data_IF_141844380526
#
_entry.id   IF_141844380526
#
_cell.length_a   1.000
_cell.length_b   1.000
_cell.length_c   1.000
_cell.angle_alpha   90.00
_cell.angle_beta   90.00
_cell.angle_gamma   90.00
#
_symmetry.space_group_name_H-M   'P 1'
#
loop_
_entity.id
_entity.type
_entity.pdbx_description
1 polymer ?
#
# COMPACT_ATOMS: atom_id res chain seq x y z
N UNK A 1 -6.36 -12.61 22.23
CA UNK A 1 -5.60 -13.50 22.22
C UNK A 1 -4.52 -13.93 21.13
N UNK A 2 -3.70 -14.18 21.29
CA UNK A 2 -2.52 -14.64 20.09
C UNK A 2 -1.85 -15.84 20.28
N UNK A 3 -2.17 -16.31 18.93
CA UNK A 3 -1.66 -17.89 18.94
C UNK A 3 -0.83 -17.86 18.04
N UNK A 4 0.81 -18.99 18.43
CA UNK A 4 1.75 -18.91 17.13
C UNK A 4 1.01 -19.90 16.06
N UNK A 5 0.94 -19.27 15.34
CA UNK A 5 0.86 -20.89 14.12
C UNK A 5 1.89 -21.11 12.84
N UNK A 6 3.01 -20.67 13.51
CA UNK A 6 4.65 -20.80 12.97
C UNK A 6 4.59 -22.51 12.25
N UNK A 7 4.64 -23.14 13.09
CA UNK A 7 4.29 -24.85 12.54
C UNK A 7 3.44 -25.06 11.69
N UNK A 8 1.87 -24.77 11.94
CA UNK A 8 0.92 -24.54 10.93
C UNK A 8 1.05 -23.79 9.35
N UNK A 9 1.83 -22.90 9.54
CA UNK A 9 2.11 -22.42 8.16
C UNK A 9 3.12 -23.18 7.37
N UNK A 10 4.38 -23.77 8.13
CA UNK A 10 5.12 -24.52 7.20
C UNK A 10 4.09 -25.30 6.37
N UNK A 11 3.31 -26.04 7.00
CA UNK A 11 2.48 -27.29 6.87
C UNK A 11 1.63 -26.87 5.46
N UNK A 12 1.34 -25.47 5.31
CA UNK A 12 0.08 -25.45 4.40
C UNK A 12 0.72 -24.59 3.42
N UNK A 13 0.26 -25.37 2.21
CA UNK A 13 0.50 -24.62 0.44
C UNK A 13 0.14 -23.10 1.01
N UNK A 14 1.10 -22.52 0.16
CA UNK A 14 1.13 -21.70 -0.02
C UNK A 14 -0.53 -20.84 -0.91
N UNK A 15 -1.16 -19.97 -0.63
CA UNK A 15 -1.79 -19.45 -1.71
C UNK A 15 -1.33 -18.51 -2.59
N UNK A 16 -1.52 -19.23 -3.80
CA UNK A 16 -0.66 -18.21 -5.12
C UNK A 16 -2.03 -17.23 -5.02
N UNK A 17 -3.24 -16.59 -4.57
CA UNK A 17 -4.04 -15.79 -4.92
C UNK A 17 -3.19 -14.31 -5.23
N UNK A 18 -3.19 -13.56 -6.34
CA UNK A 18 -2.69 -12.59 -6.60
C UNK A 18 -3.81 -11.75 -5.57
N UNK A 19 -2.57 -10.36 -4.57
CA UNK A 19 -2.92 -9.64 -4.62
C UNK A 19 -2.78 -7.95 -5.00
N UNK A 20 -3.70 -7.13 -4.90
CA UNK A 20 -4.10 -6.00 -6.23
C UNK A 20 -2.78 -4.86 -5.26
N UNK A 21 -2.49 -4.48 -7.02
CA UNK A 21 -1.58 -4.21 -6.91
C UNK A 21 -1.72 -2.44 -6.24
N UNK A 22 -0.73 -2.21 -5.30
CA UNK A 22 -1.14 -0.99 -4.55
C UNK A 22 -1.07 0.11 -4.94
N UNK A 23 -0.16 0.74 -5.85
CA UNK A 23 -0.09 1.67 -6.81
C UNK A 23 -1.77 2.11 -7.74
N UNK A 24 -1.93 0.53 -8.43
CA UNK A 24 -2.88 0.39 -9.40
C UNK A 24 -4.41 1.33 -8.33
N UNK A 25 -4.43 0.58 -7.20
CA UNK A 25 -5.49 1.20 -6.51
C UNK A 25 -5.26 2.50 -5.90
N UNK A 26 -4.39 3.44 -5.68
CA UNK A 26 -4.11 4.67 -5.42
C UNK A 26 -4.08 5.40 -6.42
N UNK A 27 -3.91 5.05 -7.49
CA UNK A 27 -3.97 5.80 -9.11
C UNK A 27 -5.72 5.72 -9.26
N UNK A 28 -6.73 4.32 -9.18
CA UNK A 28 -7.74 4.37 -9.33
C UNK A 28 -7.95 4.90 -8.19
N UNK A 29 -8.47 5.49 -7.43
CA UNK A 29 -8.88 6.41 -5.85
C UNK A 29 -8.13 7.48 -6.72
N UNK A 30 -7.72 8.42 -6.93
CA UNK A 30 -7.33 9.76 -7.27
C UNK A 30 -7.89 10.42 -8.23
N UNK A 31 -8.50 11.60 -8.11
CA UNK A 31 -8.88 12.37 -8.81
C UNK A 31 -10.75 12.37 -9.13
N UNK A 32 -11.09 11.56 -7.47
CA UNK A 32 -12.29 11.92 -7.09
C UNK A 32 -12.32 12.74 -5.93
N UNK A 33 -13.59 13.70 -5.80
CA UNK A 33 -13.66 14.87 -5.38
C UNK A 33 -14.38 14.33 -3.35
N UNK A 34 -14.78 13.26 -3.46
CA UNK A 34 -15.17 12.61 -1.94
C UNK A 34 -14.42 11.48 -1.63
N UNK A 35 -14.01 10.92 -0.79
CA UNK A 35 -13.63 9.88 -0.44
C UNK A 35 -14.54 9.19 0.70
N UNK A 36 -14.96 8.06 0.87
CA UNK A 36 -14.78 7.55 2.27
C UNK A 36 -13.80 6.15 2.44
N UNK A 37 -13.52 6.14 3.85
CA UNK A 37 -12.89 4.90 4.30
C UNK A 37 -13.47 3.96 4.93
N UNK A 38 -13.12 3.19 4.76
CA UNK A 38 -13.69 1.87 5.50
C UNK A 38 -12.76 0.61 6.07
N UNK A 39 -13.12 0.58 7.17
CA UNK A 39 -12.09 -0.87 7.87
C UNK A 39 -12.97 -1.83 8.76
N UNK A 40 -12.71 -2.87 8.10
CA UNK A 40 -13.29 -3.85 8.30
C UNK A 40 -13.25 -4.66 9.87
N UNK A 41 -14.38 -4.31 10.61
CA UNK A 41 -14.32 -5.32 11.77
C UNK A 41 -13.41 -6.25 12.28
N UNK A 42 -12.22 -6.47 13.01
CA UNK A 42 -11.14 -7.56 12.89
C UNK A 42 -11.47 -8.96 11.45
N UNK A 43 -11.60 -8.17 10.64
CA UNK A 43 -11.39 -8.57 8.75
C UNK A 43 -11.50 -10.11 8.91
N UNK A 44 -10.27 -11.06 8.86
CA UNK A 44 -10.23 -12.03 9.22
C UNK A 44 -11.20 -13.20 10.08
N UNK A 45 -11.46 -12.42 11.16
CA UNK A 45 -12.45 -13.30 12.24
C UNK A 45 -14.15 -13.55 11.67
N UNK A 46 -14.46 -12.48 10.58
CA UNK A 46 -15.57 -12.28 9.69
C UNK A 46 -16.03 -14.09 8.90
N UNK A 47 -14.64 -14.93 8.72
CA UNK A 47 -14.61 -16.22 7.30
C UNK A 47 -14.61 -17.54 8.62
N UNK A 48 -16.09 -17.77 8.33
CA UNK A 48 -16.34 -19.01 9.10
C UNK A 48 -15.54 -20.22 8.67
N UNK A 49 -14.25 -20.76 9.57
CA UNK A 49 -13.34 -21.73 9.25
C UNK A 49 -14.33 -23.06 8.76
N UNK A 50 -13.94 -23.89 7.94
CA UNK A 50 -14.14 -25.11 7.43
C UNK A 50 -14.38 -26.07 8.68
N UNK A 51 -15.12 -27.12 8.90
CA UNK A 51 -15.26 -28.38 9.66
C UNK A 51 -14.47 -28.93 9.81
N UNK A 52 -13.84 -29.57 8.56
CA UNK A 52 -12.47 -30.45 8.33
C UNK A 52 -10.93 -29.70 9.29
N UNK A 53 -11.03 -27.79 9.13
CA UNK A 53 -9.81 -27.43 9.23
C UNK A 53 -9.82 -26.67 10.56
N UNK A 54 -11.25 -26.63 11.48
CA UNK A 54 -11.40 -25.94 12.68
C UNK A 54 -10.33 -26.99 13.74
N UNK A 55 -10.15 -28.29 13.86
CA UNK A 55 -9.17 -28.68 15.08
C UNK A 55 -7.71 -28.11 14.57
N UNK A 56 -7.33 -28.11 13.28
CA UNK A 56 -6.00 -27.74 12.74
C UNK A 56 -5.30 -26.39 13.61
N UNK A 57 -6.02 -25.63 13.93
CA UNK A 57 -5.62 -24.19 14.95
C UNK A 57 -5.81 -24.50 16.27
N UNK A 58 -6.33 -25.51 16.63
CA UNK A 58 -6.08 -26.09 17.98
C UNK A 58 -5.07 -25.41 19.00
N UNK A 59 -5.25 -24.66 20.28
CA UNK A 59 -4.34 -24.45 21.25
C UNK A 59 -4.71 -24.99 22.33
N UNK A 60 -3.78 -24.84 22.97
CA UNK A 60 -4.29 -25.43 24.39
C UNK A 60 -3.61 -24.38 25.99
N UNK A 61 -4.37 -24.27 26.80
CA UNK A 61 -4.36 -23.54 28.00
C UNK A 61 -4.70 -24.24 29.42
N UNK A 62 -4.42 -23.79 30.41
CA UNK A 62 -4.48 -23.83 31.63
C UNK A 62 -5.92 -24.71 31.89
N UNK A 63 -6.67 -24.26 31.13
CA UNK A 63 -8.33 -24.71 31.45
C UNK A 63 -8.84 -25.80 30.73
N UNK A 64 -8.44 -25.49 29.12
CA UNK A 64 -8.95 -26.46 28.65
C UNK A 64 -8.08 -26.60 27.01
N UNK A 65 -8.37 -27.15 25.90
CA UNK A 65 -8.23 -27.64 24.64
C UNK A 65 -9.20 -26.24 23.89
N UNK A 66 -8.85 -25.42 23.19
CA UNK A 66 -9.77 -24.55 22.08
C UNK A 66 -9.44 -24.65 20.67
N UNK A 67 -9.85 -24.49 19.87
CA UNK A 67 -10.01 -24.34 18.87
C UNK A 67 -11.10 -23.03 17.87
N UNK A 68 -10.64 -22.56 16.81
CA UNK A 68 -11.17 -21.25 15.98
C UNK A 68 -12.12 -21.88 15.57
N UNK A 69 -13.45 -21.51 15.70
CA UNK A 69 -14.85 -21.24 14.65
C UNK A 69 -14.78 -20.18 13.25
N UNK A 70 -14.04 -19.49 13.26
CA UNK A 70 -13.32 -18.13 12.69
C UNK A 70 -12.08 -18.34 11.81
N UNK A 71 -11.65 -17.37 10.58
CA UNK A 71 -10.29 -17.84 10.48
C UNK A 71 -9.41 -16.82 11.59
N UNK A 72 -8.59 -17.45 12.43
CA UNK A 72 -7.87 -16.57 13.38
C UNK A 72 -6.69 -15.60 12.68
N UNK A 73 -6.23 -14.40 13.43
CA UNK A 73 -5.00 -13.81 13.00
C UNK A 73 -3.89 -15.02 13.15
N UNK A 74 -2.98 -14.59 11.99
CA UNK A 74 -1.37 -15.35 12.17
C UNK A 74 -1.52 -16.81 11.03
N UNK A 75 -2.24 -17.16 10.11
CA UNK A 75 -2.14 -17.46 8.94
C UNK A 75 -1.71 -16.79 7.99
N UNK A 76 -0.75 -17.76 7.25
CA UNK A 76 0.09 -17.18 6.08
C UNK A 76 -1.10 -16.49 4.96
N UNK A 77 -1.87 -17.69 4.57
CA UNK A 77 -2.80 -17.74 3.50
C UNK A 77 -4.42 -16.54 4.20
N UNK A 78 -4.35 -16.21 5.06
CA UNK A 78 -5.71 -15.56 5.69
C UNK A 78 -5.61 -13.94 4.41
N UNK A 79 -4.75 -13.51 4.27
CA UNK A 79 -4.39 -12.61 3.13
C UNK A 79 -5.54 -12.39 1.89
N UNK A 80 -4.53 -13.68 0.96
CA UNK A 80 -5.47 -14.02 0.09
C UNK A 80 -6.75 -14.42 0.21
N UNK A 81 -7.00 -15.64 1.11
CA UNK A 81 -8.40 -15.62 1.36
C UNK A 81 -9.55 -14.42 1.70
N UNK A 82 -9.13 -13.05 2.27
CA UNK A 82 -9.54 -12.33 2.33
C UNK A 82 -10.18 -11.31 1.44
N UNK A 83 -9.00 -11.55 0.62
CA UNK A 83 -9.00 -10.61 -0.67
C UNK A 83 -10.12 -11.11 -1.76
N UNK A 84 -9.80 -12.63 -1.98
CA UNK A 84 -10.56 -13.45 -2.86
C UNK A 84 -12.36 -13.21 -2.26
N UNK A 85 -12.54 -13.14 -0.75
CA UNK A 85 -13.66 -12.86 -0.23
C UNK A 85 -14.44 -11.05 -1.36
N UNK A 86 -13.56 -10.36 -0.68
CA UNK A 86 -13.75 -8.98 -1.02
C UNK A 86 -13.43 -8.93 -2.74
N UNK A 87 -13.17 -9.71 -3.39
CA UNK A 87 -13.26 -9.42 -4.83
C UNK A 87 -14.66 -10.08 -5.47
N UNK A 88 -15.17 -11.42 -4.17
CA UNK A 88 -16.33 -11.63 -4.76
C UNK A 88 -17.26 -10.60 -4.43
N UNK A 89 -17.35 -10.04 -3.32
CA UNK A 89 -18.34 -9.34 -2.16
C UNK A 89 -18.63 -8.15 -3.48
N UNK A 90 -17.74 -7.56 -3.69
CA UNK A 90 -17.72 -6.27 -4.64
C UNK A 90 -17.24 -6.12 -6.00
N UNK A 91 -17.52 -7.41 -7.06
CA UNK A 91 -17.07 -7.61 -8.17
C UNK A 91 -17.72 -6.94 -9.08
N UNK A 92 -18.85 -6.10 -8.94
CA UNK A 92 -19.50 -5.52 -9.56
C UNK A 92 -19.56 -3.94 -9.50
N UNK A 93 -18.24 -3.41 -8.19
CA UNK A 93 -17.83 -2.13 -7.59
C UNK A 93 -16.87 -1.62 -7.59
N UNK A 94 -16.23 -2.90 -7.77
CA UNK A 94 -14.75 -2.74 -7.85
C UNK A 94 -14.53 -1.86 -9.33
N UNK A 95 -13.34 -0.98 -9.13
CA UNK A 95 -12.86 -0.28 -9.98
C UNK A 95 -14.11 0.91 -10.28
N UNK A 96 -15.37 0.72 -10.52
CA UNK A 96 -16.18 1.79 -10.53
C UNK A 96 -15.73 2.98 -9.57
N UNK A 97 -16.72 2.41 -8.38
CA UNK A 97 -16.58 3.29 -7.03
C UNK A 97 -16.17 2.91 -5.66
N UNK A 98 -15.62 1.50 -5.51
CA UNK A 98 -14.80 0.30 -4.70
C UNK A 98 -13.94 0.46 -5.17
N UNK A 99 -12.50 0.84 -4.36
CA UNK A 99 -11.43 -0.12 -4.23
C UNK A 99 -11.03 -0.84 -2.72
N UNK A 100 -10.71 -2.11 -3.09
CA UNK A 100 -10.23 -2.63 -1.84
C UNK A 100 -8.89 -3.73 -1.51
N UNK A 101 -8.25 -3.10 -0.99
CA UNK A 101 -7.02 -3.72 -0.53
C UNK A 101 -7.09 -4.51 0.82
N UNK A 102 -7.29 -5.76 0.85
CA UNK A 102 -7.65 -6.75 2.04
C UNK A 102 -8.95 -5.86 3.01
N UNK A 103 -8.53 -5.37 4.57
CA UNK A 103 -9.64 -4.81 5.31
C UNK A 103 -9.53 -3.22 4.97
N UNK A 104 -8.79 -2.27 4.04
CA UNK A 104 -9.03 -1.23 3.57
C UNK A 104 -9.54 -1.05 2.40
N UNK A 105 -11.11 -0.42 2.67
CA UNK A 105 -12.18 -0.34 1.61
C UNK A 105 -11.97 0.66 1.31
N UNK A 106 -12.22 1.71 -0.16
CA UNK A 106 -11.70 3.16 -0.12
C UNK A 106 -13.39 3.13 -1.03
N UNK A 107 -14.21 4.43 -0.78
CA UNK A 107 -15.14 4.32 -2.05
C UNK A 107 -15.05 5.98 -2.39
N UNK A 108 -15.04 5.76 -3.27
CA UNK A 108 -14.44 7.21 -4.41
C UNK A 108 -15.81 8.09 -5.09
N UNK A 109 -15.92 8.81 -5.52
CA UNK A 109 -17.32 9.22 -5.96
C UNK A 109 -17.12 10.48 -6.64
N UNK A 110 -17.10 11.21 -7.60
CA UNK A 110 -16.88 12.46 -8.17
C UNK A 110 -18.19 13.91 -7.70
N UNK A 111 -18.76 13.50 -6.79
CA UNK A 111 -19.96 14.29 -6.14
C UNK A 111 -20.34 13.79 -4.40
N UNK A 112 -20.50 15.05 -3.90
CA UNK A 112 -21.19 14.41 -2.44
C UNK A 112 -22.46 13.66 -2.43
N UNK A 113 -23.24 14.27 -3.68
CA UNK A 113 -24.92 13.50 -3.93
C UNK A 113 -24.62 12.29 -3.92
N UNK A 114 -23.56 12.06 -5.85
CA UNK A 114 -23.14 10.83 -5.85
C UNK A 114 -22.98 9.90 -4.66
N UNK A 115 -21.93 10.42 -3.87
CA UNK A 115 -21.16 9.58 -2.76
C UNK A 115 -22.19 8.84 -2.02
N UNK A 116 -23.47 9.56 -1.47
CA UNK A 116 -24.75 8.78 -0.85
C UNK A 116 -25.05 7.94 -1.24
N UNK A 117 -25.45 7.95 -2.70
CA UNK A 117 -25.80 6.55 -3.12
C UNK A 117 -24.88 5.64 -3.25
N UNK A 118 -23.29 5.69 -3.19
CA UNK A 118 -22.36 4.78 -3.77
C UNK A 118 -22.32 3.99 -2.06
N UNK A 119 -22.50 4.49 -1.02
CA UNK A 119 -22.52 3.97 0.23
C UNK A 119 -23.26 3.31 0.49
N UNK A 120 -24.62 4.05 -0.18
CA UNK A 120 -25.79 3.03 0.29
C UNK A 120 -25.88 1.88 -0.08
N UNK A 121 -25.34 2.04 -1.47
CA UNK A 121 -24.99 0.91 -2.44
C UNK A 121 -23.89 -0.06 -1.85
N UNK A 122 -22.73 0.14 -1.06
CA UNK A 122 -22.05 -0.63 -0.43
C UNK A 122 -22.35 -1.18 0.64
N UNK A 123 -23.09 -0.45 1.68
CA UNK A 123 -23.93 -0.57 2.78
C UNK A 123 -24.50 -1.93 2.98
N UNK A 124 -25.57 -1.74 1.42
CA UNK A 124 -26.29 -2.97 1.06
C UNK A 124 -25.63 -4.02 0.86
N UNK A 125 -24.67 -3.92 0.16
CA UNK A 125 -23.91 -5.38 -0.30
C UNK A 125 -23.26 -5.74 0.82
N UNK A 126 -22.11 -5.30 2.08
CA UNK A 126 -22.12 -5.97 3.24
C UNK A 126 -22.73 -5.82 4.21
N UNK A 127 -24.37 -5.65 4.08
CA UNK A 127 -25.76 -6.30 5.24
C UNK A 127 -26.01 -7.74 4.96
N UNK A 128 -26.11 -7.89 2.98
CA UNK A 128 -25.94 -8.69 2.43
C UNK A 128 -24.85 -10.26 2.43
N UNK A 129 -23.96 -9.67 2.32
CA UNK A 129 -22.78 -11.05 3.10
C UNK A 129 -22.31 -11.06 4.67
N UNK A 130 -23.68 -10.44 5.41
CA UNK A 130 -22.63 -10.31 7.14
C UNK A 130 -21.70 -9.82 7.27
N UNK A 131 -21.25 -8.32 6.53
CA UNK A 131 -19.94 -8.20 6.90
C UNK A 131 -20.10 -6.52 7.42
N UNK A 132 -19.15 -6.74 8.71
CA UNK A 132 -19.08 -5.84 9.48
C UNK A 132 -18.55 -4.71 9.82
N UNK A 133 -18.70 -3.50 9.76
CA UNK A 133 -17.04 -2.62 9.43
C UNK A 133 -17.17 -1.72 11.32
N UNK A 134 -15.77 -1.45 11.36
CA UNK A 134 -15.48 -1.07 12.42
C UNK A 134 -15.25 0.84 12.43
N UNK A 135 -16.76 1.05 13.20
CA UNK A 135 -17.19 2.62 13.14
C UNK A 135 -16.26 3.25 13.61
N UNK A 136 -15.57 3.30 14.72
CA UNK A 136 -14.12 4.19 15.12
C UNK A 136 -12.50 3.95 14.11
N UNK A 137 -12.59 3.47 13.23
CA UNK A 137 -11.43 3.65 12.06
C UNK A 137 -12.14 4.14 10.94
N UNK A 138 -13.48 3.87 10.58
CA UNK A 138 -14.09 4.75 9.44
C UNK A 138 -14.50 6.33 9.10
N UNK A 139 -14.07 6.84 7.87
CA UNK A 139 -13.80 7.95 8.12
C UNK A 139 -14.46 7.94 6.17
N UNK A 140 -15.47 9.06 6.21
CA UNK A 140 -16.58 9.03 5.44
C UNK A 140 -16.70 10.89 4.90
N UNK A 141 -16.39 10.96 3.51
CA UNK A 141 -17.12 12.27 2.91
C UNK A 141 -15.97 13.01 2.91
N UNK A 142 -14.30 13.10 3.16
CA UNK A 142 -13.56 13.74 3.52
C UNK A 142 -12.87 13.88 1.50
N UNK A 143 -12.31 15.21 1.52
CA UNK A 143 -11.45 15.40 0.64
C UNK A 143 -9.42 15.12 0.37
N UNK A 144 -9.58 14.74 1.68
CA UNK A 144 -7.75 14.01 1.31
C UNK A 144 -7.47 13.53 2.51
N UNK A 145 -7.10 12.34 1.92
CA UNK A 145 -6.55 11.48 3.49
C UNK A 145 -5.50 10.68 3.09
N UNK A 146 -4.48 9.81 3.85
CA UNK A 146 -3.84 8.68 3.98
C UNK A 146 -4.27 7.20 3.51
N UNK A 147 -3.94 6.66 2.57
CA UNK A 147 -4.22 5.71 2.01
C UNK A 147 -3.26 4.55 1.85
N UNK A 148 -2.81 3.60 1.90
CA UNK A 148 -1.91 2.70 1.71
C UNK A 148 -0.65 3.38 1.48
N UNK A 149 -0.23 4.46 2.61
CA UNK A 149 1.14 5.15 2.60
C UNK A 149 1.13 6.24 1.91
N UNK A 150 0.41 6.56 0.92
CA UNK A 150 0.21 7.70 0.24
C UNK A 150 -1.11 8.70 0.47
N UNK A 151 -1.32 9.98 0.62
CA UNK A 151 -1.94 11.01 0.60
C UNK A 151 -2.27 11.06 -0.80
N UNK A 152 -3.75 11.22 -0.71
CA UNK A 152 -4.63 10.69 -1.59
C UNK A 152 -5.24 12.68 -1.95
N UNK A 153 -6.00 13.37 -2.83
CA UNK A 153 -6.16 14.31 -2.69
C UNK A 153 -7.30 14.67 -4.12
N UNK A 154 -8.22 15.49 -4.19
CA UNK A 154 -8.86 15.23 -5.55
C UNK A 154 -7.82 15.29 -6.75
N UNK A 155 -6.94 16.05 -6.72
CA UNK A 155 -5.84 16.50 -8.03
C UNK A 155 -4.63 15.02 -8.64
N UNK A 156 -4.24 15.26 -7.33
CA UNK A 156 -2.81 14.68 -6.99
C UNK A 156 -2.79 13.80 -6.54
N UNK A 157 -1.70 13.03 -5.88
CA UNK A 157 -1.05 11.65 -4.84
C UNK A 157 0.46 12.38 -4.75
N UNK A 158 0.78 12.34 -3.35
CA UNK A 158 1.48 12.91 -2.39
C UNK A 158 1.94 11.91 -1.75
N UNK A 159 3.55 11.80 -1.97
CA UNK A 159 3.96 11.24 -0.78
C UNK A 159 3.80 11.29 0.81
N UNK A 160 3.90 10.74 1.50
CA UNK A 160 3.14 10.55 2.66
C UNK A 160 4.15 11.21 4.00
N UNK A 161 3.46 12.45 4.68
CA UNK A 161 4.55 13.61 4.93
C UNK A 161 5.29 12.36 5.95
N UNK A 162 4.84 11.93 6.61
CA UNK A 162 5.41 10.94 7.67
C UNK A 162 6.84 10.29 7.52
N UNK A 163 6.55 9.43 6.37
CA UNK A 163 7.45 8.94 5.52
C UNK A 163 8.81 9.89 5.16
N UNK A 164 7.96 10.69 4.12
CA UNK A 164 9.37 11.98 4.50
C UNK A 164 10.24 12.79 5.33
N UNK A 165 9.21 13.32 6.44
CA UNK A 165 9.93 13.63 7.43
C UNK A 165 10.85 12.67 7.96
N UNK A 166 10.66 10.77 8.57
CA UNK A 166 11.26 10.12 9.25
C UNK A 166 12.55 9.54 7.94
N UNK A 167 12.64 10.24 6.75
CA UNK A 167 14.21 9.76 5.86
C UNK A 167 14.74 11.50 6.71
N UNK A 168 14.21 12.85 6.49
CA UNK A 168 14.65 13.99 6.55
C UNK A 168 15.33 13.92 7.46
N UNK A 169 15.02 13.54 9.26
CA UNK A 169 15.26 13.52 10.51
C UNK A 169 16.71 12.39 10.71
N UNK A 170 16.48 11.59 10.24
CA UNK A 170 17.64 10.12 10.02
C UNK A 170 19.08 10.81 10.31
N UNK A 171 19.74 10.52 10.74
CA UNK A 171 21.26 11.00 11.20
C UNK A 171 22.14 9.98 10.00
N UNK A 172 22.97 10.15 9.27
CA UNK A 172 23.95 9.44 8.36
C UNK A 172 24.13 8.00 9.08
N UNK A 173 23.93 6.94 7.77
CA UNK A 173 23.96 5.40 8.71
C UNK A 173 25.67 5.52 8.93
N UNK A 174 25.72 4.75 9.90
CA UNK A 174 27.02 4.27 10.53
C UNK A 174 27.08 2.91 10.60
N UNK A 175 25.84 1.98 10.19
CA UNK A 175 25.95 0.69 10.85
C UNK A 175 25.45 -0.03 8.69
N UNK A 176 25.36 -0.91 8.52
CA UNK A 176 24.95 -1.85 7.29
C UNK A 176 22.90 -1.87 7.67
N UNK A 177 22.97 -2.35 9.16
CA UNK A 177 21.62 -2.01 9.34
C UNK A 177 20.69 -0.93 9.45
N UNK A 178 21.55 0.45 9.72
CA UNK A 178 20.81 1.95 9.11
C UNK A 178 20.81 1.97 7.64
N UNK A 179 21.78 0.88 6.49
CA UNK A 179 21.62 1.74 5.64
C UNK A 179 20.39 0.57 5.17
N UNK A 180 20.34 -0.29 5.26
CA UNK A 180 19.19 -1.40 5.34
C UNK A 180 18.02 -0.65 5.72
N UNK A 181 17.61 -0.19 6.61
CA UNK A 181 16.35 1.03 7.22
C UNK A 181 16.17 1.97 5.90
N UNK A 182 17.62 2.68 5.79
CA UNK A 182 17.40 3.90 4.54
C UNK A 182 16.71 3.07 3.49
N UNK A 183 17.51 2.49 2.88
CA UNK A 183 16.98 1.93 1.53
C UNK A 183 15.54 1.59 1.62
N UNK A 184 14.56 0.67 2.50
CA UNK A 184 13.97 0.39 3.04
C UNK A 184 12.46 1.60 2.80
N UNK A 185 12.96 2.52 3.45
CA UNK A 185 12.29 4.03 3.81
C UNK A 185 12.48 4.61 2.25
N UNK A 186 13.10 4.17 1.22
CA UNK A 186 13.62 5.73 0.33
C UNK A 186 12.64 4.41 -0.88
N UNK A 187 12.83 3.06 -0.60
CA UNK A 187 12.18 2.36 -1.46
C UNK A 187 10.24 2.21 -1.15
N UNK A 188 9.93 2.49 -0.17
CA UNK A 188 8.34 3.11 0.66
C UNK A 188 7.90 4.62 -0.24
N UNK A 189 8.87 5.23 -0.61
CA UNK A 189 8.96 6.21 -1.06
C UNK A 189 9.05 6.02 -2.82
N UNK A 190 9.70 5.05 -3.46
CA UNK A 190 10.52 5.37 -4.25
C UNK A 190 9.49 6.25 -5.76
N UNK A 191 8.43 6.12 -6.38
CA UNK A 191 7.54 6.65 -6.70
C UNK A 191 7.77 8.08 -7.29
N UNK A 192 8.00 8.71 -6.18
CA UNK A 192 8.38 10.40 -6.15
C UNK A 192 10.00 10.38 -5.82
N UNK A 193 10.81 9.54 -6.48
CA UNK A 193 12.35 9.95 -5.79
C UNK A 193 12.50 9.68 -7.46
N UNK A 194 12.85 10.21 -8.30
CA UNK A 194 13.54 10.15 -9.66
C UNK A 194 14.74 9.23 -9.88
N UNK A 195 14.85 8.73 -10.86
CA UNK A 195 16.18 7.82 -10.84
C UNK A 195 17.24 7.38 -9.51
N UNK A 196 16.07 6.88 -8.55
CA UNK A 196 16.48 6.63 -7.19
C UNK A 196 17.52 5.38 -7.32
N UNK A 197 17.40 4.27 -8.11
CA UNK A 197 17.96 3.57 -7.90
C UNK A 197 19.69 4.33 -8.62
N UNK A 198 19.75 4.67 -9.52
CA UNK A 198 21.36 5.20 -10.23
C UNK A 198 21.76 6.12 -9.35
N UNK A 199 20.92 6.62 -8.61
CA UNK A 199 21.28 7.69 -7.01
C UNK A 199 21.48 7.21 -5.87
N UNK A 200 21.45 6.04 -5.63
CA UNK A 200 21.50 5.26 -4.76
C UNK A 200 22.28 4.01 -4.54
N UNK A 201 23.08 4.17 -5.94
CA UNK A 201 24.18 2.73 -6.25
C UNK A 201 25.31 3.06 -5.18
N UNK A 202 25.96 4.20 -4.84
CA UNK A 202 27.10 4.03 -3.64
C UNK A 202 26.95 3.73 -2.45
N UNK A 203 25.46 4.11 -2.16
CA UNK A 203 25.04 3.40 -0.99
C UNK A 203 24.73 2.02 -0.97
N UNK A 204 24.14 1.63 -2.00
CA UNK A 204 23.72 -0.16 -2.39
C UNK A 204 25.09 -0.64 -2.25
N UNK A 205 25.97 -0.09 -2.26
CA UNK A 205 27.39 -0.92 -2.31
C UNK A 205 27.87 -1.49 -1.24
N UNK A 206 27.53 -0.49 -0.19
CA UNK A 206 27.65 -1.24 1.18
C UNK A 206 27.05 -1.64 1.72
N UNK A 207 26.00 -2.40 1.07
CA UNK A 207 24.95 -3.97 1.53
C UNK A 207 25.67 -4.72 0.89
N UNK A 208 26.71 -4.95 0.53
CA UNK A 208 27.47 -6.07 -0.22
C UNK A 208 28.43 -6.95 0.76
N UNK A 209 28.63 -7.98 1.00
CA UNK A 209 29.10 -8.94 2.10
C UNK A 209 30.50 -8.79 1.91
N UNK A 210 31.21 -8.70 0.99
CA UNK A 210 32.97 -8.23 1.11
C UNK A 210 33.66 -6.98 1.18
N UNK A 211 32.30 -6.23 1.59
CA UNK A 211 33.01 -5.01 1.77
C UNK A 211 33.04 -4.04 3.10
N UNK A 212 34.38 -4.22 3.70
CA UNK A 212 34.27 -3.04 5.14
C UNK A 212 32.92 -2.09 5.08
N UNK A 213 32.35 -1.78 5.83
CA UNK A 213 31.57 -0.74 5.74
C UNK A 213 32.48 0.52 6.44
N UNK A 214 31.78 1.68 5.60
CA UNK A 214 32.80 2.96 5.28
C UNK A 214 31.60 4.01 4.61
N UNK A 215 31.10 4.91 5.27
CA UNK A 215 29.99 5.85 5.00
C UNK A 215 30.81 6.92 4.11
N UNK A 216 31.07 7.06 3.12
CA UNK A 216 31.82 8.15 2.01
C UNK A 216 31.01 9.22 1.91
N UNK A 217 31.99 10.14 1.58
CA UNK A 217 31.76 11.70 1.05
C UNK A 217 30.19 11.68 0.34
N UNK A 218 30.69 10.81 -0.99
CA UNK A 218 29.72 10.52 -2.00
C UNK A 218 28.29 9.92 -1.43
N UNK A 219 28.22 9.02 -0.60
CA UNK A 219 26.95 8.45 0.71
C UNK A 219 26.46 9.64 0.89
N UNK A 220 27.00 10.59 1.33
CA UNK A 220 26.84 11.57 2.09
C UNK A 220 25.96 12.82 1.13
N UNK A 221 27.11 13.33 0.14
CA UNK A 221 26.27 13.93 -0.60
C UNK A 221 24.86 13.71 -1.16
N UNK A 222 24.50 11.80 -1.87
CA UNK A 222 23.70 11.47 -2.13
C UNK A 222 22.51 11.71 -1.46
N UNK A 223 23.02 11.12 0.00
CA UNK A 223 21.61 11.43 1.02
C UNK A 223 21.14 12.92 1.39
N UNK A 224 22.31 13.52 1.42
CA UNK A 224 21.77 15.46 1.89
C UNK A 224 20.69 15.51 0.69
N UNK A 225 21.55 15.15 -1.01
CA UNK A 225 20.34 15.43 -1.82
C UNK A 225 19.25 15.17 -1.52
N UNK A 226 18.90 13.92 -1.46
CA UNK A 226 17.98 12.78 -1.56
C UNK A 226 16.71 13.83 -0.42
N UNK A 227 17.22 14.15 0.79
CA UNK A 227 16.79 15.23 1.90
C UNK A 227 16.15 16.30 1.44
N UNK A 228 16.92 16.56 0.50
CA UNK A 228 17.03 18.52 0.50
C UNK A 228 15.62 18.11 -0.65
N UNK A 229 15.19 16.87 -2.12
CA UNK A 229 14.41 16.60 -2.92
C UNK A 229 13.30 16.18 -1.73
N UNK A 230 13.13 15.39 -0.29
CA UNK A 230 11.92 15.48 -0.04
C UNK A 230 11.34 16.43 1.02
N UNK A 231 12.20 17.41 0.68
CA UNK A 231 11.10 18.69 1.60
C UNK A 231 10.28 18.91 0.70
N UNK A 232 10.62 19.09 -0.66
CA UNK A 232 9.78 19.36 -1.30
C UNK A 232 9.46 18.37 -2.96
N UNK A 233 8.70 16.98 -2.02
CA UNK A 233 8.87 16.04 -3.06
C UNK A 233 7.71 16.14 -4.02
N UNK A 234 8.34 15.19 -5.25
CA UNK A 234 7.35 15.71 -6.54
C UNK A 234 5.88 15.21 -6.53
N UNK A 235 4.97 15.43 -7.11
CA UNK A 235 4.04 15.47 -7.21
C UNK A 235 3.41 14.53 -8.60
N UNK A 236 2.36 13.54 -8.30
CA UNK A 236 2.32 12.89 -9.32
C UNK A 236 0.09 13.44 -9.61
N UNK A 237 0.51 13.45 -10.52
CA UNK A 237 -1.20 14.28 -11.53
C UNK A 237 -1.59 13.06 -12.33
N UNK A 238 -2.99 12.76 -11.67
CA UNK A 238 -3.68 11.77 -12.32
C UNK A 238 -3.96 12.20 -14.37
N UNK A 239 -3.74 11.20 -15.53
CA UNK A 239 -3.52 12.32 -16.74
C UNK A 239 -5.10 12.23 -17.02
N UNK A 240 -4.99 13.00 -18.35
CA UNK A 240 -6.34 13.61 -19.09
C UNK A 240 -6.23 13.36 -20.10
N UNK A 241 -7.45 12.02 -20.02
CA UNK A 241 -7.88 11.26 -21.09
C UNK A 241 -7.51 12.07 -21.87
N UNK A 242 -7.63 13.16 -22.90
CA UNK A 242 -7.97 14.32 -23.72
C UNK A 242 -6.70 14.48 -24.24
N UNK A 243 -5.06 14.30 -23.49
CA UNK A 243 -3.91 14.39 -24.08
C UNK A 243 -3.36 13.49 -24.74
N UNK A 244 -2.59 13.25 -25.26
CA UNK A 244 -1.45 11.86 -25.43
C UNK A 244 -0.64 11.77 -23.79
N UNK A 245 0.04 10.62 -23.97
CA UNK A 245 0.63 10.25 -23.23
C UNK A 245 1.98 9.81 -23.70
N UNK A 246 3.43 10.55 -22.96
CA UNK A 246 4.81 10.33 -23.43
C UNK A 246 4.92 9.06 -22.46
N UNK A 247 5.78 8.45 -22.94
CA UNK A 247 7.00 7.12 -22.01
C UNK A 247 8.29 7.66 -22.40
N UNK A 248 8.31 7.70 -21.19
CA UNK A 248 10.31 8.30 -21.31
C UNK A 248 10.87 6.82 -20.52
N UNK A 249 12.07 6.19 -21.47
CA UNK A 249 12.30 4.90 -20.96
C UNK A 249 13.76 5.04 -21.04
N UNK A 250 14.70 5.44 -20.09
CA UNK A 250 15.95 4.93 -19.88
C UNK A 250 16.65 3.69 -19.43
N UNK A 251 17.80 3.18 -20.50
CA UNK A 251 18.69 1.73 -19.86
C UNK A 251 19.80 2.33 -19.83
N UNK A 252 20.47 1.84 -18.62
CA UNK A 252 22.22 2.21 -18.30
C UNK A 252 22.47 0.94 -18.20
N UNK A 253 23.62 0.51 -18.08
CA UNK A 253 24.32 -0.98 -17.79
C UNK A 253 23.96 -1.53 -16.41
N UNK A 254 23.12 -0.70 -15.36
CA UNK A 254 22.73 -0.90 -14.08
C UNK A 254 21.42 -0.58 -13.70
N UNK A 255 20.94 -0.12 -14.70
CA UNK A 255 19.12 0.09 -14.18
C UNK A 255 18.38 0.48 -15.58
N UNK A 256 17.37 -0.18 -15.72
CA UNK A 256 16.05 0.38 -16.16
C UNK A 256 15.12 0.90 -15.72
N UNK A 257 14.74 2.36 -16.26
CA UNK A 257 13.51 3.31 -15.74
C UNK A 257 12.75 3.70 -16.54
N UNK A 258 11.41 3.38 -16.17
CA UNK A 258 10.04 4.27 -17.14
C UNK A 258 9.41 5.47 -16.48
N UNK A 259 9.35 6.71 -16.63
CA UNK A 259 8.06 7.17 -16.78
C UNK A 259 7.56 7.81 -17.64
N UNK A 260 6.60 7.71 -17.22
CA UNK A 260 4.74 8.22 -17.75
C UNK A 260 4.46 9.62 -17.75
N UNK A 261 4.45 10.08 -18.69
CA UNK A 261 4.80 12.13 -18.79
C UNK A 261 3.51 12.53 -20.00
N UNK A 262 2.82 13.53 -19.09
CA UNK A 262 1.94 14.46 -19.99
C UNK A 262 2.43 15.79 -19.67
N UNK A 263 2.36 16.59 -20.96
CA UNK A 263 2.52 17.94 -21.64
C UNK A 263 0.70 18.72 -21.47
N UNK A 264 0.72 19.18 -20.21
CA UNK A 264 -0.19 20.24 -19.89
C UNK A 264 0.28 22.30 -20.36
N UNK A 265 0.21 22.27 -20.97
CA UNK A 265 0.40 23.38 -21.85
C UNK A 265 2.01 23.80 -21.73
N UNK A 266 2.25 24.79 -20.78
CA UNK A 266 3.92 24.87 -20.52
C UNK A 266 4.32 24.02 -19.21
N UNK A 267 3.20 23.23 -18.95
CA UNK A 267 3.89 22.34 -17.56
C UNK A 267 4.01 20.93 -18.00
N UNK A 268 5.28 20.28 -17.89
CA UNK A 268 5.54 19.02 -17.71
C UNK A 268 5.11 18.37 -16.40
N UNK A 269 3.89 17.46 -16.44
CA UNK A 269 3.71 16.94 -15.29
C UNK A 269 3.79 15.25 -15.55
N UNK A 270 4.22 14.93 -14.44
CA UNK A 270 4.99 13.43 -14.40
C UNK A 270 3.70 12.32 -13.45
N UNK A 271 3.14 11.65 -14.07
CA UNK A 271 1.79 10.98 -14.24
C UNK A 271 2.36 9.65 -13.33
N UNK A 272 3.02 8.68 -14.16
CA UNK A 272 3.38 7.78 -12.89
C UNK A 272 5.16 7.56 -13.74
N UNK A 273 5.87 6.46 -12.96
CA UNK A 273 7.19 6.69 -12.54
C UNK A 273 7.45 4.79 -12.21
#
# INVERSE_FOLDING_TARGET
MCVDYTDLNKACPQDAYPLTNIDRLVDGTAGNKVLSFLDAYSCYNQIPMAASDMNKTAFITDDANYFYRVMPFGHENARATYQRLMDKVFSYLMGQFVEVYIDDMVIKSPSHHQHAQDLSTVFSTLRQYNLRLNPDKCVFSVDRRKFLGFMLTERVIEANPEKCKAIIEMCSPTTIKEVQRLIGRLTAISRFLPKLAEQTQPILQLLKKSARFTWTDDCEQIFQKLKTTLTSPPILHKPDTRQPLLVYITVTDHTVSAALVQDVGHTTSCLLR
#
